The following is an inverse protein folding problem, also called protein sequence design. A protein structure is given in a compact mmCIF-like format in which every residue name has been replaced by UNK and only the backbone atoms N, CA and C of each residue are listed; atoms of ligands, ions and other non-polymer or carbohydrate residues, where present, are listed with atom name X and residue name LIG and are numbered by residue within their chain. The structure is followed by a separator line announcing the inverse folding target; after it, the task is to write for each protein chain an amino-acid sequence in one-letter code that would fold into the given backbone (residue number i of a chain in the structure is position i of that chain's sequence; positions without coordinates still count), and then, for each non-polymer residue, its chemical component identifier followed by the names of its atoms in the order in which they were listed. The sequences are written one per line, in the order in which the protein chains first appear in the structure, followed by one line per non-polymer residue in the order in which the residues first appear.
data_IF_996123027072
#
_entry.id   IF_996123027072
#
_cell.length_a   1.000
_cell.length_b   1.000
_cell.length_c   1.000
_cell.angle_alpha   90.00
_cell.angle_beta   90.00
_cell.angle_gamma   90.00
#
_symmetry.space_group_name_H-M   'P 1'
#
loop_
_entity.id
_entity.type
_entity.pdbx_description
1 polymer ?
#
# COMPACT_ATOMS: atom_id res chain seq x y z
N UNK A 1 1.98 13.86 -10.85
CA UNK A 1 1.45 12.94 -9.71
C UNK A 1 1.47 14.11 -8.53
N UNK A 2 0.17 14.09 -7.79
CA UNK A 2 0.50 14.95 -6.67
C UNK A 2 0.16 13.81 -5.73
N UNK A 3 0.95 14.48 -4.34
CA UNK A 3 1.24 14.06 -3.29
C UNK A 3 0.47 14.86 -2.44
N UNK A 4 -0.43 14.48 -1.01
CA UNK A 4 -0.83 15.14 -0.32
C UNK A 4 0.24 14.57 1.01
N UNK A 5 0.41 14.88 1.71
CA UNK A 5 1.52 14.20 3.10
C UNK A 5 0.89 14.72 4.04
N UNK A 6 0.96 13.80 4.81
CA UNK A 6 0.05 14.34 6.74
C UNK A 6 1.33 13.84 7.18
N UNK A 7 1.31 14.37 8.29
CA UNK A 7 1.80 13.74 9.86
C UNK A 7 1.60 12.38 10.59
N UNK A 8 -0.12 12.90 10.82
CA UNK A 8 -0.32 11.75 11.23
C UNK A 8 -2.13 11.67 10.38
N UNK A 9 -2.76 10.52 10.32
CA UNK A 9 -4.53 10.57 10.02
C UNK A 9 -4.93 9.37 10.58
N UNK A 10 -6.17 9.46 10.68
CA UNK A 10 -6.88 8.26 11.15
C UNK A 10 -6.17 6.37 9.90
N UNK A 11 -6.80 6.94 8.35
CA UNK A 11 -6.06 6.23 7.80
C UNK A 11 -6.25 6.77 6.19
N UNK A 12 -4.84 6.58 5.69
CA UNK A 12 -4.71 7.32 4.48
C UNK A 12 -6.14 6.52 3.40
N UNK A 13 -6.33 5.43 3.54
CA UNK A 13 -7.40 4.49 2.86
C UNK A 13 -8.88 5.75 2.97
N UNK A 14 -9.54 5.80 4.46
CA UNK A 14 -10.76 6.93 5.00
C UNK A 14 -10.05 8.27 4.20
N UNK A 15 -8.85 8.75 4.33
CA UNK A 15 -8.70 10.17 3.74
C UNK A 15 -8.95 10.31 2.47
N UNK A 16 -8.46 9.35 1.44
CA UNK A 16 -8.30 9.44 0.33
C UNK A 16 -10.08 9.20 -0.26
N UNK A 17 -10.76 8.08 0.48
CA UNK A 17 -12.17 8.35 0.30
C UNK A 17 -12.70 9.48 0.40
N UNK A 18 -12.89 10.49 1.36
CA UNK A 18 -13.74 11.73 1.54
C UNK A 18 -13.04 12.45 0.80
N UNK A 19 -11.78 12.80 -0.02
CA UNK A 19 -11.32 13.86 -1.13
C UNK A 19 -11.66 13.32 -2.36
N UNK A 20 -11.80 12.39 -2.69
CA UNK A 20 -11.94 11.61 -4.33
C UNK A 20 -12.69 12.71 -4.88
N UNK A 21 -13.73 13.00 -4.81
CA UNK A 21 -14.37 13.88 -5.83
C UNK A 21 -13.57 15.19 -6.04
N UNK A 22 -12.74 15.57 -5.58
CA UNK A 22 -12.13 17.02 -5.69
C UNK A 22 -11.05 16.37 -6.28
N UNK A 23 -10.43 15.49 -6.33
CA UNK A 23 -9.06 14.97 -6.48
C UNK A 23 -8.89 14.70 -8.20
N UNK A 24 -7.81 14.41 -9.13
CA UNK A 24 -7.70 13.96 -9.93
C UNK A 24 -7.42 12.13 -9.94
N UNK A 25 -7.33 11.79 -10.56
CA UNK A 25 -6.73 10.22 -10.79
C UNK A 25 -5.11 9.94 -10.58
N UNK A 26 -5.09 9.27 -10.04
CA UNK A 26 -2.84 9.29 -9.38
C UNK A 26 -2.84 10.53 -8.15
N UNK A 27 -3.68 11.25 -7.11
CA UNK A 27 -3.12 11.68 -6.03
C UNK A 27 -3.30 10.29 -5.19
N UNK A 28 -2.01 11.19 -4.19
CA UNK A 28 -1.65 9.62 -3.35
C UNK A 28 -1.71 10.67 -2.21
N UNK A 29 -2.16 10.03 -0.99
CA UNK A 29 -2.16 10.10 0.31
C UNK A 29 -1.33 9.79 0.82
N UNK A 30 -0.31 10.34 1.36
CA UNK A 30 1.12 9.68 2.37
C UNK A 30 0.87 10.09 3.99
N UNK A 31 0.96 9.04 4.90
CA UNK A 31 0.96 9.66 6.20
C UNK A 31 2.28 8.68 6.35
N UNK A 32 2.53 9.51 7.45
CA UNK A 32 3.84 9.25 8.15
C UNK A 32 3.36 8.25 9.57
N UNK A 33 2.12 8.45 9.91
CA UNK A 33 1.64 7.32 10.84
C UNK A 33 0.22 6.64 10.90
N UNK A 34 -0.67 5.94 10.95
CA UNK A 34 -1.96 5.63 10.89
C UNK A 34 -2.45 5.12 12.38
N UNK A 35 -3.67 6.03 12.89
CA UNK A 35 -4.27 5.97 14.31
C UNK A 35 -4.89 4.69 14.23
N UNK A 36 -5.89 4.42 13.01
CA UNK A 36 -6.68 3.21 13.11
C UNK A 36 -6.79 2.66 11.60
N UNK A 37 -5.35 2.37 10.82
CA UNK A 37 -4.57 1.47 9.53
C UNK A 37 -5.44 0.53 9.97
N UNK A 38 -6.02 0.08 8.43
CA UNK A 38 -6.86 -0.92 8.70
C UNK A 38 -6.77 -2.07 7.14
N UNK A 39 -6.83 -3.13 7.03
CA UNK A 39 -6.87 -4.04 5.85
C UNK A 39 -7.80 -4.98 5.68
N UNK A 40 -8.00 -5.71 4.69
CA UNK A 40 -9.15 -6.36 3.97
C UNK A 40 -9.86 -6.81 5.61
N UNK A 41 -11.41 -7.02 5.10
CA UNK A 41 -12.32 -6.84 6.23
C UNK A 41 -12.59 -6.17 7.58
N UNK A 42 -11.85 -5.00 7.50
CA UNK A 42 -11.36 -4.15 9.25
C UNK A 42 -10.35 -4.82 9.60
N UNK A 43 -9.26 -5.68 9.58
CA UNK A 43 -8.27 -5.90 10.30
C UNK A 43 -7.26 -4.91 10.50
N UNK A 44 -6.78 -4.62 11.45
CA UNK A 44 -6.09 -3.70 12.05
C UNK A 44 -4.98 -3.61 11.40
N UNK A 45 -4.14 -2.83 11.13
CA UNK A 45 -2.82 -2.54 10.00
C UNK A 45 -2.08 -1.65 11.08
N UNK A 46 -0.90 -2.34 11.47
CA UNK A 46 -0.16 -1.39 12.84
C UNK A 46 0.78 -0.72 11.66
N UNK A 47 0.85 0.82 12.05
CA UNK A 47 1.06 1.90 10.90
C UNK A 47 2.40 2.64 12.08
N UNK A 48 3.28 2.77 12.90
CA UNK A 48 3.41 3.64 13.58
C UNK A 48 4.77 4.27 12.10
N UNK A 49 5.18 5.29 13.45
CA UNK A 49 5.99 6.39 12.48
C UNK A 49 7.08 5.24 11.48
N UNK A 50 8.03 5.53 10.61
CA UNK A 50 8.74 4.62 9.97
C UNK A 50 8.40 3.87 8.94
N UNK A 51 7.33 3.34 8.83
CA UNK A 51 6.84 2.67 7.40
C UNK A 51 6.39 3.27 6.36
N UNK A 52 5.81 2.62 5.17
CA UNK A 52 5.51 4.15 4.01
C UNK A 52 4.01 3.24 3.86
N UNK A 53 3.12 4.21 4.14
CA UNK A 53 1.39 3.85 4.28
C UNK A 53 0.86 5.01 3.12
N UNK A 54 -0.01 4.34 1.88
CA UNK A 54 -0.15 5.65 1.13
C UNK A 54 -1.46 5.05 0.28
N UNK A 55 -2.55 5.77 0.05
CA UNK A 55 -3.10 5.17 -0.66
C UNK A 55 -3.32 6.24 -1.91
N UNK A 56 -3.49 5.11 -3.28
CA UNK A 56 -3.76 5.92 -4.49
C UNK A 56 -5.27 5.84 -4.82
N UNK A 57 -5.71 6.87 -5.58
CA UNK A 57 -6.88 7.58 -5.93
C UNK A 57 -6.56 7.26 -7.59
N UNK A 58 -7.79 6.07 -8.18
CA UNK A 58 -7.29 5.65 -9.12
C UNK A 58 -8.62 5.60 -9.79
N UNK A 59 -8.50 5.72 -11.58
CA UNK A 59 -9.93 6.17 -12.48
C UNK A 59 -10.95 5.16 -11.99
N UNK A 60 -12.64 4.98 -12.22
CA UNK A 60 -13.11 4.00 -11.96
C UNK A 60 -12.76 3.03 -12.76
N UNK A 61 -12.79 1.45 -11.61
CA UNK A 61 -12.44 0.50 -12.54
C UNK A 61 -13.63 -0.50 -11.82
N UNK A 62 -14.29 -1.45 -12.75
CA UNK A 62 -15.18 -2.81 -12.78
C UNK A 62 -14.47 -3.31 -11.27
N UNK A 63 -15.66 -4.39 -10.78
CA UNK A 63 -15.35 -5.02 -9.32
C UNK A 63 -14.42 -6.03 -9.67
N UNK A 64 -14.21 -7.03 -10.91
CA UNK A 64 -13.41 -7.77 -11.08
C UNK A 64 -12.29 -7.16 -11.42
N UNK A 65 -12.29 -5.84 -11.69
CA UNK A 65 -10.50 -5.24 -12.00
C UNK A 65 -10.15 -4.83 -10.72
N UNK A 66 -10.79 -5.23 -9.67
CA UNK A 66 -9.98 -4.71 -8.39
C UNK A 66 -8.70 -6.14 -7.70
N UNK A 67 -9.43 -7.10 -7.66
CA UNK A 67 -8.78 -8.22 -7.74
C UNK A 67 -7.66 -8.06 -8.36
N UNK A 68 -7.36 -8.30 -9.78
CA UNK A 68 -6.27 -7.94 -10.76
C UNK A 68 -5.80 -6.38 -10.50
N UNK A 69 -6.21 -5.75 -9.85
CA UNK A 69 -5.40 -4.50 -9.62
C UNK A 69 -4.75 -4.64 -8.32
N UNK A 70 -5.53 -5.50 -7.93
CA UNK A 70 -4.12 -5.78 -6.08
C UNK A 70 -3.13 -6.95 -6.16
N UNK A 71 -3.59 -7.85 -6.98
CA UNK A 71 -2.35 -8.57 -7.49
C UNK A 71 -1.35 -7.76 -8.08
N UNK A 72 -1.51 -7.03 -9.24
CA UNK A 72 -1.00 -6.26 -9.56
C UNK A 72 -0.26 -5.35 -8.86
N UNK A 73 -0.56 -4.71 -8.08
CA UNK A 73 0.53 -3.97 -7.14
C UNK A 73 1.07 -4.87 -5.79
N UNK A 74 0.46 -6.10 -5.70
CA UNK A 74 1.43 -6.78 -5.03
C UNK A 74 2.42 -7.51 -5.94
N UNK A 75 2.38 -7.45 -6.84
CA UNK A 75 3.21 -7.79 -8.09
C UNK A 75 4.36 -6.72 -7.82
N UNK A 76 3.98 -5.47 -8.28
CA UNK A 76 4.76 -4.79 -8.32
C UNK A 76 5.33 -3.92 -7.01
N UNK A 77 5.11 -4.40 -5.99
CA UNK A 77 5.94 -4.13 -4.28
C UNK A 77 6.79 -5.58 -4.25
N UNK A 78 6.42 -6.28 -4.75
CA UNK A 78 7.24 -7.85 -4.49
C UNK A 78 8.43 -7.42 -5.82
N UNK A 79 8.21 -7.20 -7.06
CA UNK A 79 9.70 -6.82 -8.41
C UNK A 79 10.43 -5.88 -7.27
N UNK A 80 10.18 -4.76 -6.73
CA UNK A 80 10.66 -3.78 -6.18
C UNK A 80 11.45 -4.26 -5.28
N UNK A 81 10.86 -5.40 -4.21
CA UNK A 81 11.61 -5.98 -3.39
C UNK A 81 12.70 -6.83 -3.63
N UNK A 82 12.56 -7.44 -4.78
CA UNK A 82 13.71 -8.35 -5.41
C UNK A 82 14.54 -7.57 -5.89
N UNK A 83 14.20 -6.59 -6.82
CA UNK A 83 15.34 -6.33 -7.55
C UNK A 83 16.16 -4.93 -6.74
N UNK A 84 15.82 -4.39 -6.35
CA UNK A 84 15.94 -3.16 -5.56
C UNK A 84 16.47 -3.28 -4.31
N UNK A 85 15.83 -4.78 -3.30
CA UNK A 85 16.69 -4.88 -2.54
C UNK A 85 17.01 -5.80 -2.18
N UNK A 86 17.00 -7.04 -3.12
CA UNK A 86 17.62 -8.49 -3.27
C UNK A 86 16.83 -9.21 -2.51
N UNK A 87 15.53 -9.40 -1.98
CA UNK A 87 14.84 -10.26 -1.20
C UNK A 87 14.28 -11.18 -2.07
N UNK A 88 13.45 -12.07 -1.51
CA UNK A 88 12.75 -13.16 -1.96
C UNK A 88 11.72 -13.25 -1.72
N UNK A 89 10.59 -12.27 -2.01
CA UNK A 89 9.26 -11.79 -1.81
C UNK A 89 8.41 -13.13 -2.24
N UNK A 90 7.26 -13.21 -1.24
CA UNK A 90 6.38 -14.24 -1.56
C UNK A 90 4.72 -13.68 -1.70
N UNK A 91 4.15 -13.37 -2.54
CA UNK A 91 2.95 -13.14 -2.27
C UNK A 91 1.77 -14.21 -1.88
N UNK A 92 1.89 -13.63 -0.67
CA UNK A 92 0.16 -14.50 -0.12
C UNK A 92 -0.88 -14.37 -0.64
N UNK A 93 -1.12 -14.44 -2.05
CA UNK A 93 -2.41 -14.15 -2.53
C UNK A 93 -3.83 -13.32 -1.74
N UNK A 94 -4.84 -12.77 -1.86
CA UNK A 94 -4.43 -11.59 -3.04
C UNK A 94 -3.43 -10.37 -3.27
N UNK A 95 -3.50 -10.42 -1.53
CA UNK A 95 -2.59 -9.32 -1.33
C UNK A 95 -1.68 -8.62 -0.31
N UNK A 96 -1.09 -10.24 0.40
CA UNK A 96 0.08 -10.16 1.18
C UNK A 96 1.04 -10.57 0.85
N UNK A 97 1.96 -9.68 0.70
CA UNK A 97 3.98 -9.89 0.59
C UNK A 97 4.62 -10.44 2.27
N UNK A 98 4.85 -11.03 1.77
CA UNK A 98 5.57 -12.04 2.72
C UNK A 98 7.61 -12.42 2.71
N UNK A 99 8.54 -12.04 3.56
CA UNK A 99 9.66 -12.13 3.31
C UNK A 99 10.06 -13.17 4.52
N UNK A 100 10.93 -14.24 4.14
CA UNK A 100 11.09 -15.12 5.10
C UNK A 100 10.18 -15.67 5.90
N UNK A 101 9.28 -15.66 5.68
CA UNK A 101 7.58 -16.27 6.37
C UNK A 101 7.07 -15.52 7.11
N UNK A 102 7.72 -14.25 7.38
CA UNK A 102 7.29 -12.90 8.00
C UNK A 102 6.34 -11.92 6.78
N UNK A 103 5.22 -10.89 7.73
CA UNK A 103 4.92 -10.26 6.07
C UNK A 103 5.56 -9.00 6.60
N UNK A 104 5.35 -8.31 5.47
CA UNK A 104 6.11 -7.37 5.23
C UNK A 104 5.21 -6.28 4.46
N UNK A 105 4.17 -6.75 3.91
CA UNK A 105 3.19 -5.49 3.01
C UNK A 105 1.65 -6.13 3.04
N UNK A 106 0.84 -5.33 3.19
CA UNK A 106 -0.56 -5.24 3.11
C UNK A 106 -1.06 -4.42 1.73
N UNK A 107 -1.84 -4.75 0.97
CA UNK A 107 -2.91 -4.44 -0.04
C UNK A 107 -4.15 -4.27 0.13
N UNK A 108 -4.42 -3.47 -0.10
CA UNK A 108 -6.25 -2.81 0.47
C UNK A 108 -6.56 -2.14 -0.92
N UNK A 109 -7.74 -2.60 -2.21
CA UNK A 109 -8.44 -1.91 -3.15
C UNK A 109 -10.01 -2.06 -2.69
N UNK A 110 -9.75 -1.03 -2.89
CA UNK A 110 -11.64 -0.50 -2.90
C UNK A 110 -12.62 0.57 -3.60
N UNK A 111 -13.26 0.02 -3.73
CA UNK A 111 -14.47 1.31 -4.79
C UNK A 111 -15.02 2.15 -3.76
N UNK A 112 -14.90 3.48 -4.53
CA UNK A 112 -16.20 4.31 -3.89
C UNK A 112 -17.19 4.07 -4.74
N UNK A 113 -18.69 3.84 -3.85
CA UNK A 113 -19.66 3.30 -5.10
C UNK A 113 -20.58 4.30 -4.48
N UNK A 114 -21.26 5.05 -5.39
CA UNK A 114 -21.93 6.26 -5.07
C UNK A 114 -23.68 5.60 -5.86
N UNK A 115 -24.54 5.30 -4.85
CA UNK A 115 -25.89 4.89 -5.22
C UNK A 115 -25.39 3.56 -6.02
N UNK A 116 -25.45 3.40 -7.75
CA UNK A 116 -24.93 1.81 -8.37
C UNK A 116 -23.56 2.21 -9.20
N UNK A 117 -23.35 3.54 -8.80
CA UNK A 117 -22.10 3.90 -9.90
C UNK A 117 -20.91 3.44 -9.24
N UNK A 118 -19.84 2.94 -9.33
CA UNK A 118 -18.42 3.14 -9.09
C UNK A 118 -17.83 4.44 -9.71
N UNK A 119 -17.55 5.63 -8.60
CA UNK A 119 -17.08 7.04 -8.58
C UNK A 119 -15.49 6.80 -8.79
N UNK A 120 -15.05 6.01 -7.81
CA UNK A 120 -13.24 5.97 -7.89
C UNK A 120 -12.70 4.44 -7.22
N UNK A 121 -11.65 4.41 -7.65
CA UNK A 121 -11.23 2.96 -7.33
C UNK A 121 -9.64 3.64 -6.26
N UNK A 122 -9.55 2.61 -5.38
CA UNK A 122 -8.23 3.64 -4.46
C UNK A 122 -7.56 2.11 -4.00
N UNK A 123 -6.14 2.73 -4.17
CA UNK A 123 -5.36 1.46 -3.67
C UNK A 123 -4.18 1.94 -2.57
N UNK A 124 -4.62 1.02 -1.19
CA UNK A 124 -4.10 1.66 0.19
C UNK A 124 -2.81 0.54 0.09
N UNK A 125 -1.41 0.86 0.42
CA UNK A 125 -0.47 -0.03 0.74
C UNK A 125 0.21 0.50 1.83
N UNK A 126 0.40 -0.50 2.75
CA UNK A 126 1.13 -0.43 3.85
C UNK A 126 2.23 -1.33 4.09
N UNK A 127 3.18 -0.50 3.61
CA UNK A 127 5.25 -1.49 3.82
C UNK A 127 5.74 -1.43 5.14
N UNK A 128 5.90 -2.16 5.83
CA UNK A 128 6.77 -2.15 7.09
C UNK A 128 8.35 -1.67 5.95
N UNK A 129 8.96 -0.51 6.29
CA UNK A 129 9.70 0.31 5.43
C UNK A 129 10.93 -0.23 6.84
N UNK A 130 10.93 1.70 8.21
CA UNK A 130 11.89 1.76 8.87
C UNK A 130 11.31 0.52 10.37
N UNK A 131 10.19 0.54 10.24
CA UNK A 131 9.86 -0.57 11.66
C UNK A 131 11.00 -1.53 12.56
N UNK A 132 11.22 -1.12 13.22
CA UNK A 132 12.47 -2.46 14.51
C UNK A 132 11.58 -2.63 15.32
N UNK A 133 10.49 -2.58 15.80
CA UNK A 133 10.32 -2.87 17.10
C UNK A 133 7.92 -3.65 16.64
N UNK A 134 7.70 -4.92 16.73
CA UNK A 134 6.33 -5.20 16.58
C UNK A 134 5.57 -5.45 18.13
N UNK A 135 4.23 -5.34 18.13
CA UNK A 135 3.80 -5.81 19.32
C UNK A 135 3.44 -6.81 19.13
N UNK A 136 3.75 -7.88 20.76
CA UNK A 136 3.85 -8.92 20.96
C UNK A 136 2.96 -9.64 19.95
N UNK A 137 1.69 -9.53 19.94
CA UNK A 137 0.59 -10.23 18.57
C UNK A 137 1.48 -10.45 17.15
N UNK A 138 2.15 -9.59 16.87
CA UNK A 138 3.03 -9.47 15.33
C UNK A 138 4.31 -9.34 15.31
N UNK A 139 4.97 -10.16 16.31
CA UNK A 139 6.23 -9.49 16.41
C UNK A 139 6.92 -10.84 15.79
N UNK A 140 6.60 -12.19 15.87
CA UNK A 140 6.35 -13.20 14.69
C UNK A 140 6.08 -13.18 13.52
N UNK A 141 4.92 -12.94 13.29
CA UNK A 141 4.01 -12.34 11.91
C UNK A 141 4.62 -11.46 10.93
N UNK A 142 5.53 -10.64 11.49
CA UNK A 142 5.55 -9.51 10.77
C UNK A 142 6.86 -8.96 10.95
N UNK A 143 7.50 -8.41 9.61
CA UNK A 143 8.86 -8.53 9.51
C UNK A 143 8.86 -6.98 8.73
N UNK A 144 10.25 -6.34 8.36
CA UNK A 144 10.56 -4.76 7.85
C UNK A 144 11.73 -4.55 7.20
N UNK A 145 11.58 -3.81 6.21
CA UNK A 145 12.97 -4.07 5.67
C UNK A 145 14.23 -3.30 6.19
N UNK A 146 14.18 -2.92 6.86
CA UNK A 146 15.13 -2.26 8.04
C UNK A 146 15.59 -3.64 8.76
N UNK A 147 14.73 -4.33 9.17
CA UNK A 147 15.27 -5.62 9.85
C UNK A 147 15.72 -6.83 9.27
N UNK A 148 15.07 -6.52 7.68
CA UNK A 148 15.63 -7.81 6.93
C UNK A 148 17.33 -6.82 6.08
N UNK A 149 17.80 -5.85 6.36
CA UNK A 149 18.71 -5.04 5.47
C UNK A 149 19.27 -4.61 6.33
N UNK A 150 19.23 -4.28 7.84
CA UNK A 150 19.66 -3.56 8.68
C UNK A 150 20.11 -2.30 8.20
N UNK A 151 19.31 -1.78 7.33
CA UNK A 151 19.65 -0.79 6.98
C UNK A 151 18.37 0.72 6.43
N UNK A 152 18.80 1.91 6.77
CA UNK A 152 17.69 2.47 7.07
C UNK A 152 17.07 2.91 5.54
N UNK A 153 15.81 2.93 5.23
CA UNK A 153 15.07 2.90 4.00
C UNK A 153 14.52 4.50 3.44
N UNK A 154 14.62 4.93 2.47
CA UNK A 154 14.10 6.33 1.70
C UNK A 154 12.71 5.80 1.41
N UNK A 155 12.00 6.24 2.23
CA UNK A 155 10.45 6.07 2.02
C UNK A 155 10.13 6.66 0.86
N UNK A 156 10.76 8.24 0.35
CA UNK A 156 10.60 8.65 -0.96
C UNK A 156 10.52 7.70 -2.33
N UNK A 157 12.06 7.79 -2.03
CA UNK A 157 12.29 6.90 -3.11
C UNK A 157 11.57 5.84 -3.77
N UNK A 158 10.91 4.63 -2.75
CA UNK A 158 10.61 3.59 -2.74
C UNK A 158 8.83 4.01 -3.07
N UNK A 159 8.32 4.86 -2.26
CA UNK A 159 6.84 5.14 -2.95
C UNK A 159 7.00 5.59 -4.74
N UNK A 160 7.80 6.48 -4.88
CA UNK A 160 7.92 7.16 -6.32
C UNK A 160 8.33 5.54 -7.13
N UNK A 161 9.19 4.33 -6.88
CA UNK A 161 9.41 3.58 -7.52
C UNK A 161 8.15 2.74 -7.49
N UNK A 162 7.35 2.59 -6.68
CA UNK A 162 6.52 1.43 -6.21
C UNK A 162 5.29 2.18 -7.59
N UNK A 163 4.68 3.63 -7.53
CA UNK A 163 3.85 4.31 -8.34
C UNK A 163 4.56 4.00 -9.42
N UNK A 164 5.74 4.47 -9.90
CA UNK A 164 6.23 4.02 -11.22
C UNK A 164 5.77 3.17 -11.76
N UNK A 165 5.97 2.11 -11.11
CA UNK A 165 5.48 0.39 -11.42
C UNK A 165 4.41 0.64 -12.13
N UNK A 166 3.42 0.39 -10.73
CA UNK A 166 2.19 0.61 -10.75
C UNK A 166 1.16 1.45 -12.09
N UNK A 167 2.02 2.28 -12.65
CA UNK A 167 1.34 3.38 -13.74
C UNK A 167 1.96 2.22 -15.14
N UNK A 168 3.28 2.38 -14.83
CA UNK A 168 3.38 1.15 -16.16
C UNK A 168 3.17 -0.16 -16.70
N UNK A 169 2.75 -0.82 -15.48
CA UNK A 169 1.78 -1.77 -15.57
C UNK A 169 0.69 -1.84 -15.76
N UNK A 170 -0.57 -0.71 -14.84
CA UNK A 170 -1.62 -0.43 -15.19
C UNK A 170 -1.79 0.27 -17.05
N UNK A 171 -0.86 0.78 -17.32
CA UNK A 171 -1.03 1.37 -18.74
C UNK A 171 -1.06 0.17 -19.81
N UNK A 172 -0.61 -1.31 -19.60
CA UNK A 172 -0.18 -2.08 -20.35
C UNK A 172 -1.29 -3.04 -20.25
N UNK A 173 -2.44 -2.43 -19.23
CA UNK A 173 -3.14 -3.92 -19.20
C UNK A 173 -4.54 -2.87 -19.46
N UNK A 174 -4.77 -1.28 -19.52
CA UNK A 174 -5.65 -0.70 -19.81
C UNK A 174 -6.07 -0.68 -21.76
#
# INVERSE_FOLDING_TARGET
MRILKFKKLDSTQKKAKEIVQKMKPWTIILAEEQISGYGRKGNFWYSPRGGLYFSVILPKAKIEDLQIMTILSAFCVAKILKEDFQLEPFIKLPNDIYVRGKKICGILTENLIFGKEIRASIIGIGLNTNIEKFPENLKEKSTSLKIELKSEINNNKVLERIVKEMKNIFEKIA
#
